data_IF_842942320611
#
_entry.id   IF_842942320611
#
_cell.length_a   1.000
_cell.length_b   1.000
_cell.length_c   1.000
_cell.angle_alpha   90.00
_cell.angle_beta   90.00
_cell.angle_gamma   90.00
#
_symmetry.space_group_name_H-M   'P 1'
#
loop_
_entity.id
_entity.type
_entity.pdbx_description
1 polymer ?
#
# COMPACT_ATOMS: atom_id res chain seq x y z
N UNK A 1 -16.50 3.55 10.50
CA UNK A 1 -14.85 3.93 10.43
C UNK A 1 -13.79 2.86 10.92
N UNK A 2 -13.10 2.28 10.18
CA UNK A 2 -11.87 1.18 10.80
C UNK A 2 -10.63 2.42 10.79
N UNK A 3 -10.13 2.78 11.77
CA UNK A 3 -9.26 3.91 11.85
C UNK A 3 -7.70 3.22 11.89
N UNK A 4 -7.14 4.00 10.82
CA UNK A 4 -5.30 3.89 11.02
C UNK A 4 -4.74 4.92 12.09
N UNK A 5 -3.92 4.47 12.91
CA UNK A 5 -3.03 5.18 13.56
C UNK A 5 -1.60 5.47 13.19
N UNK A 6 -0.97 6.73 13.06
CA UNK A 6 0.23 6.70 12.42
C UNK A 6 1.24 8.03 12.83
N UNK A 7 2.05 7.94 12.86
CA UNK A 7 3.16 8.70 12.97
C UNK A 7 3.70 9.25 11.71
N UNK A 8 3.84 11.13 11.81
CA UNK A 8 5.18 11.57 10.33
C UNK A 8 6.49 11.24 10.47
N UNK A 9 7.22 10.93 9.61
CA UNK A 9 8.84 10.92 9.48
C UNK A 9 9.07 12.11 8.50
N UNK A 10 10.26 11.92 8.19
CA UNK A 10 11.41 12.95 7.69
C UNK A 10 11.71 12.29 6.05
N UNK A 11 11.60 11.05 6.29
CA UNK A 11 12.05 10.55 4.95
C UNK A 11 11.01 9.60 4.28
N UNK A 12 10.70 8.52 4.50
CA UNK A 12 9.22 8.03 4.93
C UNK A 12 8.33 9.29 4.92
N UNK A 13 7.04 9.35 4.48
CA UNK A 13 5.77 10.19 5.31
C UNK A 13 5.56 9.94 6.12
N UNK A 14 5.21 8.70 6.21
CA UNK A 14 4.31 7.96 7.06
C UNK A 14 4.61 6.63 8.09
N UNK A 15 4.32 6.14 9.45
CA UNK A 15 5.06 5.18 9.86
C UNK A 15 3.44 4.87 10.53
N UNK A 16 3.39 3.25 10.71
CA UNK A 16 1.88 2.80 11.62
C UNK A 16 2.39 2.62 12.77
N UNK A 17 1.29 2.89 14.02
CA UNK A 17 1.62 2.73 15.39
C UNK A 17 0.50 1.75 15.60
N UNK A 18 -0.17 1.23 15.13
CA UNK A 18 -0.77 -0.33 15.00
C UNK A 18 -1.00 -0.92 14.00
N UNK A 19 -1.18 -2.18 14.09
CA UNK A 19 -1.57 -3.38 12.97
C UNK A 19 -2.95 -3.04 12.57
N UNK A 20 -2.51 -3.14 11.06
CA UNK A 20 -3.68 -2.83 10.55
C UNK A 20 -4.21 -3.92 9.41
N UNK A 21 -5.55 -4.55 9.44
CA UNK A 21 -5.51 -5.55 8.79
C UNK A 21 -6.94 -5.05 8.04
N UNK A 22 -7.42 -5.50 6.23
CA UNK A 22 -7.79 -5.92 5.46
C UNK A 22 -8.44 -6.75 4.79
N UNK A 23 -9.75 -7.33 4.79
CA UNK A 23 -10.31 -8.08 3.29
C UNK A 23 -10.66 -7.61 2.48
N UNK A 24 -9.14 -8.09 1.03
CA UNK A 24 -9.57 -7.68 -0.22
C UNK A 24 -9.75 -8.92 -0.97
N UNK A 25 -9.99 -8.38 -2.29
CA UNK A 25 -10.46 -9.31 -3.34
C UNK A 25 -9.08 -10.07 -3.79
N UNK A 26 -8.01 -9.67 -4.00
CA UNK A 26 -6.59 -10.09 -4.59
C UNK A 26 -6.25 -10.99 -4.04
N UNK A 27 -5.56 -12.45 -4.89
CA UNK A 27 -5.18 -12.96 -4.51
C UNK A 27 -3.55 -13.37 -4.77
N UNK A 28 -2.93 -14.24 -4.56
CA UNK A 28 -1.55 -14.19 -4.54
C UNK A 28 -0.87 -14.70 -5.79
N UNK A 29 0.09 -14.67 -6.53
CA UNK A 29 0.54 -15.57 -7.85
C UNK A 29 1.05 -17.16 -7.67
N UNK A 30 1.15 -17.21 -5.93
CA UNK A 30 1.97 -18.37 -5.71
C UNK A 30 1.60 -18.51 -4.30
N UNK A 31 2.06 -19.87 -4.18
CA UNK A 31 1.20 -20.56 -2.55
C UNK A 31 2.63 -19.90 -2.09
N UNK A 32 2.53 -18.74 -1.46
CA UNK A 32 3.52 -17.76 -1.00
C UNK A 32 3.42 -18.12 1.00
N UNK A 33 4.47 -18.10 1.55
CA UNK A 33 4.45 -18.69 2.91
C UNK A 33 4.25 -17.51 3.55
N UNK A 34 3.01 -16.85 3.64
CA UNK A 34 2.36 -15.55 4.42
C UNK A 34 3.18 -14.33 4.48
N UNK A 35 4.25 -14.32 4.69
CA UNK A 35 5.24 -13.38 5.07
C UNK A 35 6.06 -12.85 3.68
N UNK A 36 5.85 -11.65 2.95
CA UNK A 36 6.15 -11.18 2.49
C UNK A 36 7.51 -10.09 2.45
N UNK A 37 7.21 -9.28 3.53
CA UNK A 37 8.37 -8.74 4.47
C UNK A 37 7.81 -8.94 5.82
N UNK A 38 8.68 -8.20 6.67
CA UNK A 38 8.91 -8.40 8.31
C UNK A 38 7.83 -7.40 8.64
N UNK A 39 7.04 -6.59 7.35
CA UNK A 39 5.96 -5.50 7.80
C UNK A 39 4.32 -6.13 6.90
N UNK A 40 4.78 -7.09 6.14
CA UNK A 40 3.63 -7.05 5.62
C UNK A 40 3.72 -8.95 5.32
N UNK A 41 2.22 -8.86 5.50
CA UNK A 41 1.76 -10.21 5.29
C UNK A 41 0.34 -10.00 4.44
N UNK A 42 0.26 -11.56 3.62
CA UNK A 42 -1.01 -11.15 2.19
C UNK A 42 -1.11 -12.94 2.81
N UNK A 43 -2.71 -13.17 2.87
CA UNK A 43 -3.29 -14.81 3.44
C UNK A 43 -3.39 -15.14 1.82
N UNK A 44 -3.37 -16.48 1.34
CA UNK A 44 -3.92 -16.89 -0.11
C UNK A 44 -5.67 -16.49 -0.15
N UNK A 45 -6.14 -16.02 0.96
CA UNK A 45 -7.82 -15.96 1.10
C UNK A 45 -7.67 -14.11 0.92
N UNK A 46 -6.71 -13.27 0.70
CA UNK A 46 -7.22 -12.19 0.54
C UNK A 46 -6.96 -11.25 1.67
N UNK A 47 -6.44 -11.82 2.76
CA UNK A 47 -6.58 -10.70 4.20
C UNK A 47 -5.20 -9.85 4.13
N UNK A 48 -4.48 -9.02 3.75
CA UNK A 48 -3.84 -8.02 3.93
C UNK A 48 -3.58 -7.37 5.14
N UNK A 49 -2.09 -8.15 6.12
CA UNK A 49 -1.93 -7.27 7.42
C UNK A 49 -1.06 -6.54 7.42
N UNK A 50 -0.93 -5.36 7.42
CA UNK A 50 0.34 -4.17 7.79
C UNK A 50 -0.18 -4.16 9.03
N UNK A 51 1.79 -4.76 9.38
CA UNK A 51 2.11 -4.55 10.95
C UNK A 51 2.52 -3.23 11.29
N UNK A 52 2.37 -2.80 12.41
CA UNK A 52 3.12 -1.91 13.13
C UNK A 52 4.66 -1.88 12.83
N UNK A 53 4.84 -0.14 12.46
CA UNK A 53 6.13 0.19 11.84
C UNK A 53 6.54 -0.05 10.69
N UNK A 54 5.10 -0.25 9.76
CA UNK A 54 5.19 -0.06 8.65
C UNK A 54 5.59 1.21 7.91
N UNK A 55 6.44 1.54 7.16
CA UNK A 55 6.85 3.08 7.20
C UNK A 55 6.29 3.18 5.34
N UNK A 56 5.34 4.04 4.54
CA UNK A 56 5.01 4.44 3.76
C UNK A 56 5.00 5.77 3.22
N UNK A 57 4.85 6.66 2.19
CA UNK A 57 5.12 7.65 1.49
C UNK A 57 3.74 8.35 1.09
N UNK A 58 2.47 7.78 1.72
CA UNK A 58 1.60 8.47 1.74
C UNK A 58 0.95 8.53 0.35
N UNK A 59 -0.01 9.60 0.10
CA UNK A 59 -0.53 10.34 -1.00
C UNK A 59 0.81 10.52 -1.85
N UNK A 60 0.67 10.09 -3.32
CA UNK A 60 1.63 9.83 -4.04
C UNK A 60 1.41 10.63 -5.63
N UNK A 61 2.13 11.30 -6.30
CA UNK A 61 1.64 12.30 -7.08
C UNK A 61 1.12 13.48 -7.03
N UNK A 62 0.17 14.26 -7.64
CA UNK A 62 -0.43 15.59 -7.78
C UNK A 62 -1.50 15.81 -6.57
N UNK A 63 -1.42 14.68 -6.03
CA UNK A 63 -2.29 14.80 -4.32
C UNK A 63 -1.96 15.54 -3.11
N UNK A 64 -3.07 15.85 -2.42
CA UNK A 64 -2.89 16.44 -1.35
C UNK A 64 -3.23 15.55 -0.42
N UNK A 65 -2.74 15.54 0.88
CA UNK A 65 -2.37 14.56 2.07
C UNK A 65 -3.73 15.06 2.60
N UNK A 66 -4.78 14.37 2.90
CA UNK A 66 -5.94 14.79 3.57
C UNK A 66 -6.10 13.14 4.49
N UNK A 67 -7.10 14.01 5.57
CA UNK A 67 -7.56 12.69 6.57
C UNK A 67 -8.25 11.67 5.92
N UNK A 68 -9.08 11.86 4.96
CA UNK A 68 -10.00 10.85 4.16
C UNK A 68 -8.56 9.88 2.78
N UNK A 69 -7.57 10.31 3.03
CA UNK A 69 -6.67 9.86 1.75
C UNK A 69 -5.79 8.49 2.73
N UNK A 70 -4.97 8.86 3.78
CA UNK A 70 -4.04 8.22 4.66
C UNK A 70 -4.49 6.80 4.70
N UNK A 71 -5.54 6.66 5.13
CA UNK A 71 -5.97 4.52 4.93
C UNK A 71 -6.12 4.07 3.20
N UNK A 72 -6.53 5.08 2.53
CA UNK A 72 -5.96 4.70 1.26
C UNK A 72 -5.01 4.27 0.45
N UNK A 73 -3.92 5.53 0.64
CA UNK A 73 -2.43 5.47 0.82
C UNK A 73 -1.59 3.95 1.21
N UNK A 74 -2.14 4.22 2.12
CA UNK A 74 -1.21 2.92 3.32
C UNK A 74 -1.61 1.71 2.60
N UNK A 75 -3.02 1.27 2.00
CA UNK A 75 -3.08 0.03 1.51
C UNK A 75 -2.60 0.29 0.16
N UNK A 76 -3.10 1.31 -0.78
CA UNK A 76 -1.99 1.55 -1.53
C UNK A 76 -0.69 1.34 -2.04
N UNK A 77 -0.18 1.63 -1.19
CA UNK A 77 1.27 1.39 -1.19
C UNK A 77 1.79 0.00 -0.99
N UNK A 78 0.99 -0.58 0.19
CA UNK A 78 1.09 -2.02 0.60
C UNK A 78 1.05 -2.72 -0.51
N UNK A 79 0.10 -2.91 -1.59
CA UNK A 79 -0.38 -3.26 -2.20
C UNK A 79 0.82 -3.63 -3.30
N UNK A 80 1.09 -1.69 -4.07
CA UNK A 80 2.37 -2.02 -5.03
C UNK A 80 3.63 -2.40 -4.27
N UNK A 81 4.07 -2.27 -3.00
CA UNK A 81 5.28 -3.20 -2.86
C UNK A 81 4.74 -4.92 -2.73
N UNK A 82 3.83 -5.58 -2.61
CA UNK A 82 3.71 -6.64 -2.86
C UNK A 82 3.84 -6.92 -4.38
N UNK A 83 3.92 -5.91 -5.37
CA UNK A 83 3.99 -6.26 -6.36
C UNK A 83 5.71 -6.10 -7.06
N UNK A 84 5.73 -4.90 -6.53
CA UNK A 84 7.56 -5.04 -6.30
C UNK A 84 8.18 -6.63 -6.08
N UNK A 85 7.86 -6.89 -4.98
CA UNK A 85 8.52 -8.33 -3.97
C UNK A 85 7.81 -9.33 -4.87
N UNK A 86 6.86 -9.18 -6.21
CA UNK A 86 6.47 -10.12 -6.94
C UNK A 86 5.25 -11.28 -6.38
N UNK A 87 4.80 -10.64 -5.36
CA UNK A 87 3.57 -11.74 -4.62
C UNK A 87 2.26 -11.25 -5.12
N UNK A 88 1.88 -9.84 -5.66
CA UNK A 88 1.32 -10.04 -6.89
C UNK A 88 1.70 -9.52 -8.44
N UNK A 89 1.22 -9.85 -9.41
CA UNK A 89 1.06 -9.49 -10.73
C UNK A 89 1.00 -8.02 -10.87
N UNK A 90 1.86 -7.50 -11.42
CA UNK A 90 1.89 -5.85 -11.38
C UNK A 90 0.72 -5.77 -12.59
N UNK A 91 0.59 -6.69 -13.77
CA UNK A 91 0.05 -6.22 -15.04
C UNK A 91 -1.43 -6.88 -14.61
N UNK A 92 -1.67 -7.74 -13.92
CA UNK A 92 -3.14 -8.40 -13.55
C UNK A 92 -3.67 -7.59 -12.07
N UNK A 93 -2.72 -7.05 -11.44
CA UNK A 93 -3.51 -6.67 -10.04
C UNK A 93 -3.38 -5.65 -10.01
N UNK A 94 -2.53 -4.32 -10.38
CA UNK A 94 -2.30 -2.61 -10.52
C UNK A 94 -3.80 -1.83 -10.64
N UNK A 95 -4.86 -2.51 -11.72
CA UNK A 95 -5.80 -2.02 -12.23
C UNK A 95 -6.69 -1.80 -10.79
N UNK A 96 -6.42 -3.46 -10.21
CA UNK A 96 -7.79 -3.41 -9.13
C UNK A 96 -7.00 -3.03 -8.09
N UNK A 97 -6.04 -2.74 -7.63
CA UNK A 97 -5.17 -1.92 -6.50
C UNK A 97 -5.81 -0.52 -6.58
N UNK A 98 -5.57 -0.03 -7.64
CA UNK A 98 -6.32 1.99 -8.18
C UNK A 98 -7.72 1.61 -7.59
N UNK A 99 -8.21 0.66 -8.18
CA UNK A 99 -9.73 0.61 -8.05
C UNK A 99 -9.77 0.25 -6.39
N UNK A 100 -9.19 -0.42 -5.29
CA UNK A 100 -9.22 -0.55 -4.19
C UNK A 100 -8.78 0.80 -3.50
N UNK A 101 -7.79 1.38 -3.88
CA UNK A 101 -7.81 2.80 -3.28
C UNK A 101 -8.65 3.57 -3.71
N UNK A 102 -9.72 3.82 -4.49
CA UNK A 102 -10.86 4.59 -4.82
C UNK A 102 -12.08 4.40 -3.64
N UNK A 103 -11.91 2.73 -3.84
CA UNK A 103 -12.96 2.62 -2.90
C UNK A 103 -12.91 2.82 -1.58
N UNK A 104 -11.64 2.90 -1.13
CA UNK A 104 -11.41 3.09 0.76
C UNK A 104 -11.33 4.75 0.72
N UNK A 105 -11.25 5.19 -0.52
CA UNK A 105 -10.84 7.18 -0.17
C UNK A 105 -12.32 7.46 -0.11
N UNK A 106 -13.23 7.12 -0.59
CA UNK A 106 -14.86 7.24 -0.91
C UNK A 106 -15.27 6.93 0.44
N UNK A 107 -14.85 5.82 1.44
CA UNK A 107 -15.47 5.12 2.08
C UNK A 107 -15.05 5.71 3.32
N UNK A 108 -14.00 6.86 3.33
CA UNK A 108 -13.41 7.72 4.27
C UNK A 108 -13.92 9.09 4.09
N UNK A 109 -14.73 9.32 3.23
CA UNK A 109 -15.53 10.65 3.22
C UNK A 109 -15.17 11.23 2.10
N UNK A 110 -14.14 10.63 1.15
CA UNK A 110 -13.47 11.78 -0.10
C UNK A 110 -14.62 12.03 -0.60
N UNK A 111 -14.74 13.02 -1.41
CA UNK A 111 -15.79 13.34 -2.28
C UNK A 111 -15.80 13.06 -3.95
N UNK A 112 -16.71 12.23 -4.90
CA UNK A 112 -16.82 11.54 -5.43
C UNK A 112 -15.95 11.71 -6.49
N UNK A 113 -15.80 13.46 -7.03
CA UNK A 113 -15.40 14.27 -8.03
C UNK A 113 -13.19 14.09 -7.45
N UNK A 114 -13.24 14.26 -6.80
CA UNK A 114 -11.82 13.89 -5.63
C UNK A 114 -11.28 12.67 -5.86
N UNK A 115 -12.09 12.07 -5.80
CA UNK A 115 -11.58 9.68 -5.61
C UNK A 115 -11.44 9.70 -6.79
N UNK A 116 -11.98 10.23 -8.15
CA UNK A 116 -12.32 9.89 -9.43
C UNK A 116 -10.88 10.62 -9.96
N UNK A 117 -10.48 11.90 -9.59
CA UNK A 117 -9.55 12.23 -9.92
C UNK A 117 -8.14 11.80 -9.29
N UNK A 118 -7.93 11.35 -8.18
CA UNK A 118 -7.34 10.85 -7.73
C UNK A 118 -7.34 9.25 -8.36
N UNK A 119 -7.94 8.53 -8.70
CA UNK A 119 -7.92 7.27 -9.20
C UNK A 119 -7.24 7.88 -10.64
N UNK A 120 -7.41 8.44 -11.73
CA UNK A 120 -6.78 8.65 -13.12
C UNK A 120 -5.59 8.86 -12.70
N UNK A 121 -5.25 10.03 -11.34
CA UNK A 121 -3.84 10.38 -11.56
C UNK A 121 -2.82 8.84 -10.65
N UNK A 122 -3.58 8.31 -9.80
CA UNK A 122 -2.76 6.93 -9.37
C UNK A 122 -2.57 6.03 -10.72
N UNK A 123 -3.46 5.62 -11.76
CA UNK A 123 -3.18 5.06 -12.89
C UNK A 123 -2.25 5.02 -14.26
N UNK A 124 -2.32 6.06 -14.02
CA UNK A 124 -1.23 6.93 -15.68
C UNK A 124 0.19 6.97 -14.69
N UNK A 125 0.09 7.68 -13.59
CA UNK A 125 1.37 7.78 -13.14
C UNK A 125 2.45 6.91 -12.38
N UNK A 126 1.61 5.52 -11.78
CA UNK A 126 2.11 5.21 -10.93
C UNK A 126 2.70 3.81 -11.53
N UNK A 127 2.42 3.39 -12.81
CA UNK A 127 2.79 2.44 -13.42
C UNK A 127 4.48 1.93 -13.02
N UNK A 128 5.71 2.76 -12.98
CA UNK A 128 6.49 2.63 -12.94
C UNK A 128 7.00 2.05 -11.16
N UNK A 129 6.40 2.54 -10.15
CA UNK A 129 6.42 1.87 -8.85
C UNK A 129 6.13 0.28 -8.67
N UNK A 130 5.19 -0.02 -9.50
CA UNK A 130 4.93 -1.33 -9.32
C UNK A 130 5.85 -2.58 -10.25
N UNK A 131 6.45 -1.96 -11.01
CA UNK A 131 7.53 -2.94 -11.31
C UNK A 131 8.12 -3.65 -10.48
N UNK A 132 8.97 -5.16 -10.68
CA UNK A 132 9.89 -5.90 -9.63
C UNK A 132 10.64 -5.09 -9.67
N UNK A 133 10.90 -5.11 -8.45
CA UNK A 133 12.51 -4.18 -8.14
C UNK A 133 13.41 -5.36 -7.80
N UNK A 134 14.67 -5.41 -7.95
CA UNK A 134 15.99 -6.14 -7.35
C UNK A 134 16.02 -6.06 -5.97
N UNK A 135 16.07 -7.09 -4.58
CA UNK A 135 16.37 -6.87 -3.66
C UNK A 135 17.15 -5.78 -2.94
N UNK A 136 16.87 -4.71 -2.97
CA UNK A 136 17.76 -3.66 -2.39
C UNK A 136 18.84 -4.04 -1.39
N UNK A 137 20.26 -4.60 -1.91
CA UNK A 137 21.22 -4.78 -0.58
C UNK A 137 21.08 -3.96 0.31
N UNK A 138 20.67 -4.27 1.58
CA UNK A 138 20.82 -4.07 2.83
C UNK A 138 22.36 -4.13 3.51
N UNK A 139 23.14 -3.23 3.83
CA UNK A 139 24.16 -3.45 4.81
C UNK A 139 23.67 -3.63 6.52
N UNK A 140 23.99 -4.81 6.85
CA UNK A 140 23.49 -4.98 8.18
C UNK A 140 25.03 -4.97 8.82
N UNK A 141 25.15 -3.48 9.74
CA UNK A 141 26.54 -2.98 10.30
C UNK A 141 26.24 -3.54 11.66
N UNK A 142 27.13 -4.81 12.52
CA UNK A 142 26.78 -4.80 13.80
C UNK A 142 28.50 -4.11 14.49
N UNK A 143 27.82 -3.45 15.40
CA UNK A 143 28.76 -2.72 16.08
C UNK A 143 28.72 -3.67 17.36
N UNK A 144 30.10 -3.66 18.54
CA UNK A 144 30.15 -4.35 19.56
C UNK A 144 29.38 -3.52 20.66
#
# INVERSE_FOLDING_TARGET
MKKVRYRKLTGYKYQLKRKYAIQIDLKPLKRIRRTVSEYLLFSPQGLLTIKKHYAWDGPSGPTIDTRDFIRGSLVHDALYQLMRESVLDYRIHRQRADEILRELVLEDGMCKFRAWYVYQAVHIFAEGGAHPQPERKSKTITVP
#
